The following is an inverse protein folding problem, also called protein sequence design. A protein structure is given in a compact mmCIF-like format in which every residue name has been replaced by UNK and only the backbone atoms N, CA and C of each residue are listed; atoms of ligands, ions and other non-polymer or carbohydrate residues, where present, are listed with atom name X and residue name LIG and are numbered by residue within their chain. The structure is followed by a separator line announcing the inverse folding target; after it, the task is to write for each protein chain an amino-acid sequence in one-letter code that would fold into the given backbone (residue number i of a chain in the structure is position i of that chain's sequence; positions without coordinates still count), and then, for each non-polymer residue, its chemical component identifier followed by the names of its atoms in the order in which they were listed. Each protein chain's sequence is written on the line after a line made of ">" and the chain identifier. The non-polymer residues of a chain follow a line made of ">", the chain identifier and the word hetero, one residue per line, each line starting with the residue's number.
data_IF_979603470373
#
_entry.id   IF_979603470373
#
_cell.length_a   1.000
_cell.length_b   1.000
_cell.length_c   1.000
_cell.angle_alpha   90.00
_cell.angle_beta   90.00
_cell.angle_gamma   90.00
#
_symmetry.space_group_name_H-M   'P 1'
#
loop_
_entity.id
_entity.type
_entity.pdbx_description
1 polymer ?
#
# COMPACT_ATOMS: atom_id res chain seq x y z
N UNK A 1 -79.73 24.80 0.86
CA UNK A 1 -79.95 23.80 0.08
C UNK A 1 -78.91 22.84 0.05
N UNK A 2 -79.33 22.10 0.70
CA UNK A 2 -77.86 20.85 1.16
C UNK A 2 -78.35 19.85 0.49
N UNK A 3 -77.12 19.05 -0.46
CA UNK A 3 -77.54 17.77 -1.42
C UNK A 3 -76.95 16.84 -0.41
N UNK A 4 -77.78 15.61 -0.25
CA UNK A 4 -77.37 14.38 0.22
C UNK A 4 -76.59 13.61 -1.08
N UNK A 5 -76.11 12.40 -1.40
CA UNK A 5 -75.85 11.13 -0.51
C UNK A 5 -74.73 10.12 -0.99
N UNK A 6 -73.91 9.13 -0.37
CA UNK A 6 -73.19 8.78 -0.67
C UNK A 6 -72.99 7.57 -1.42
N UNK A 7 -71.67 6.96 -2.12
CA UNK A 7 -71.51 5.59 -2.24
C UNK A 7 -70.36 4.77 -1.26
N UNK A 8 -70.80 4.22 -0.69
CA UNK A 8 -69.65 3.10 0.08
C UNK A 8 -69.63 2.23 -0.75
N UNK A 9 -67.86 1.79 -0.96
CA UNK A 9 -67.38 1.05 -1.84
C UNK A 9 -65.96 0.60 -1.38
N UNK A 10 -66.13 -0.18 -0.86
CA UNK A 10 -65.07 -0.88 -0.85
C UNK A 10 -63.36 -0.93 0.11
N UNK A 11 -63.21 -1.39 1.01
CA UNK A 11 -61.80 -0.81 1.67
C UNK A 11 -60.23 -2.08 1.28
N UNK A 12 -60.92 -1.98 -0.34
CA UNK A 12 -59.81 -3.22 -0.84
C UNK A 12 -58.71 -2.47 -1.98
N UNK A 13 -58.79 -1.09 -2.06
CA UNK A 13 -58.08 -0.13 -3.20
C UNK A 13 -56.58 0.14 -2.76
N UNK A 14 -56.56 0.64 -1.58
CA UNK A 14 -55.17 1.73 -0.71
C UNK A 14 -54.41 0.75 0.07
N UNK A 15 -54.42 -0.92 -0.28
CA UNK A 15 -53.15 -1.57 0.13
C UNK A 15 -52.05 -2.22 -1.13
N UNK A 16 -52.84 -1.87 -2.18
CA UNK A 16 -52.37 -2.71 -3.30
C UNK A 16 -51.10 -1.42 -3.95
N UNK A 17 -51.35 -0.26 -3.72
CA UNK A 17 -50.35 1.04 -4.30
C UNK A 17 -49.33 1.38 -3.24
N UNK A 18 -49.56 1.06 -1.53
CA UNK A 18 -48.78 1.21 -0.84
C UNK A 18 -47.12 0.25 -0.84
N UNK A 19 -47.75 -0.89 -1.45
CA UNK A 19 -46.84 -1.92 -1.40
C UNK A 19 -45.80 -1.69 -2.76
N UNK A 20 -46.35 -0.90 -3.68
CA UNK A 20 -45.72 -0.43 -5.05
C UNK A 20 -45.18 0.53 -4.50
N UNK A 21 -45.22 1.62 -3.30
CA UNK A 21 -44.70 2.95 -3.68
C UNK A 21 -43.30 2.43 -2.67
N UNK A 22 -43.49 1.24 -1.79
CA UNK A 22 -42.38 0.77 -0.82
C UNK A 22 -41.60 0.65 -1.79
N UNK A 23 -41.80 -0.33 -2.70
CA UNK A 23 -40.99 -1.89 -3.43
C UNK A 23 -40.11 -0.14 -4.63
N UNK A 24 -40.76 1.10 -5.05
CA UNK A 24 -39.69 1.39 -5.82
C UNK A 24 -39.03 2.56 -4.89
N UNK A 25 -38.95 2.76 -3.42
CA UNK A 25 -38.33 3.52 -2.96
C UNK A 25 -36.79 2.49 -2.53
N UNK A 26 -37.07 0.99 -2.38
CA UNK A 26 -35.95 0.39 -2.41
C UNK A 26 -35.37 0.23 -3.23
N UNK A 27 -36.06 0.04 -4.55
CA UNK A 27 -35.00 -0.03 -5.76
C UNK A 27 -34.64 1.23 -6.29
N UNK A 28 -35.05 2.54 -5.70
CA UNK A 28 -34.47 3.67 -6.00
C UNK A 28 -33.11 3.60 -5.12
N UNK A 29 -33.28 3.59 -4.05
CA UNK A 29 -32.11 3.40 -2.97
C UNK A 29 -30.94 2.40 -3.22
N UNK A 30 -31.26 1.31 -3.93
CA UNK A 30 -30.35 0.49 -4.06
C UNK A 30 -29.88 0.36 -5.34
N UNK A 31 -30.55 1.77 -6.29
CA UNK A 31 -29.99 1.52 -7.49
C UNK A 31 -28.76 2.99 -7.29
N UNK A 32 -29.02 4.03 -6.65
CA UNK A 32 -28.46 4.67 -5.77
C UNK A 32 -26.80 4.09 -5.71
N UNK A 33 -27.44 3.41 -4.07
CA UNK A 33 -26.28 2.74 -3.74
C UNK A 33 -25.30 2.14 -4.70
N UNK A 34 -25.72 1.10 -5.95
CA UNK A 34 -24.54 0.77 -7.18
C UNK A 34 -23.83 1.87 -7.55
N UNK A 35 -24.13 2.82 -7.74
CA UNK A 35 -23.55 3.92 -8.27
C UNK A 35 -22.24 4.13 -7.68
N UNK A 36 -22.61 4.43 -5.86
CA UNK A 36 -21.73 4.56 -4.88
C UNK A 36 -20.60 3.81 -5.13
N UNK A 37 -21.22 2.86 -5.08
CA UNK A 37 -19.56 1.60 -4.76
C UNK A 37 -19.10 1.31 -5.74
N UNK A 38 -19.83 1.41 -7.22
CA UNK A 38 -18.86 1.69 -8.57
C UNK A 38 -17.74 2.41 -8.70
N UNK A 39 -17.99 3.89 -7.89
CA UNK A 39 -17.01 4.99 -7.66
C UNK A 39 -16.33 4.50 -6.66
N UNK A 40 -16.30 4.11 -5.77
CA UNK A 40 -15.63 3.54 -4.46
C UNK A 40 -14.59 2.44 -4.80
N UNK A 41 -14.77 1.95 -5.79
CA UNK A 41 -14.05 0.77 -6.77
C UNK A 41 -13.58 0.90 -7.58
N UNK A 42 -13.91 1.95 -8.21
CA UNK A 42 -13.00 3.01 -9.46
C UNK A 42 -12.01 3.67 -8.74
N UNK A 43 -12.00 5.05 -7.87
CA UNK A 43 -11.51 5.27 -7.09
C UNK A 43 -10.24 4.63 -6.67
N UNK A 44 -10.72 2.97 -5.71
CA UNK A 44 -9.66 2.01 -5.16
C UNK A 44 -9.03 1.80 -5.90
N UNK A 45 -9.46 1.53 -7.40
CA UNK A 45 -8.52 1.20 -7.96
C UNK A 45 -7.59 1.75 -8.84
N UNK A 46 -7.94 2.92 -8.87
CA UNK A 46 -6.90 4.57 -9.13
C UNK A 46 -6.00 4.72 -8.17
N UNK A 47 -6.33 4.75 -6.95
CA UNK A 47 -5.56 4.65 -5.70
C UNK A 47 -4.49 3.79 -5.92
N UNK A 48 -4.91 2.61 -5.46
CA UNK A 48 -3.93 1.42 -5.83
C UNK A 48 -2.85 1.43 -6.99
N UNK A 49 -3.69 1.85 -8.14
CA UNK A 49 -2.43 1.88 -9.61
C UNK A 49 -1.33 3.05 -9.34
N UNK A 50 -1.81 3.95 -8.34
CA UNK A 50 -0.92 4.79 -8.29
C UNK A 50 0.45 4.52 -7.40
N UNK A 51 -0.34 3.92 -6.54
CA UNK A 51 0.63 3.60 -5.03
C UNK A 51 1.76 2.25 -6.19
N UNK A 52 1.06 1.41 -6.63
CA UNK A 52 1.74 0.57 -7.84
C UNK A 52 3.20 1.26 -8.47
N UNK A 53 2.24 1.98 -9.36
CA UNK A 53 2.92 2.93 -10.57
C UNK A 53 4.46 3.90 -9.55
N UNK A 54 4.14 4.57 -8.49
CA UNK A 54 5.13 5.16 -7.40
C UNK A 54 5.85 4.35 -7.04
N UNK A 55 5.81 3.15 -6.24
CA UNK A 55 6.56 2.26 -6.04
C UNK A 55 7.41 1.54 -6.87
N UNK A 56 6.91 1.19 -7.81
CA UNK A 56 7.58 0.61 -9.31
C UNK A 56 8.52 1.23 -9.62
N UNK A 57 8.20 2.79 -9.97
CA UNK A 57 8.95 3.56 -10.12
C UNK A 57 10.41 4.01 -9.03
N UNK A 58 10.13 4.31 -7.79
CA UNK A 58 11.46 4.42 -6.45
C UNK A 58 12.00 2.79 -7.01
N UNK A 59 11.25 1.92 -6.64
CA UNK A 59 12.21 0.36 -6.60
C UNK A 59 13.07 0.56 -8.05
N UNK A 60 12.48 0.92 -8.84
CA UNK A 60 12.87 1.22 -10.47
C UNK A 60 14.46 1.87 -10.81
N UNK A 61 14.31 2.80 -10.06
CA UNK A 61 15.58 4.22 -9.65
C UNK A 61 16.28 3.57 -8.73
N UNK A 62 16.18 3.09 -7.61
CA UNK A 62 17.14 2.32 -6.06
C UNK A 62 17.74 1.34 -6.79
N UNK A 63 17.27 0.27 -7.79
CA UNK A 63 17.89 -0.86 -8.28
C UNK A 63 18.75 -0.36 -9.40
N UNK A 64 18.41 0.85 -10.35
CA UNK A 64 18.87 1.24 -11.69
C UNK A 64 20.21 2.23 -10.97
N UNK A 65 19.89 2.83 -9.47
CA UNK A 65 20.68 3.84 -9.31
C UNK A 65 22.31 3.19 -8.16
N UNK A 66 21.64 2.06 -7.57
CA UNK A 66 22.09 0.77 -6.97
C UNK A 66 23.23 0.18 -8.59
N UNK A 67 23.08 -0.12 -9.34
CA UNK A 67 23.67 -0.77 -10.43
C UNK A 67 24.71 0.25 -11.33
N UNK A 68 24.03 1.23 -11.55
CA UNK A 68 25.37 2.27 -11.74
C UNK A 68 26.45 2.65 -10.93
N UNK A 69 25.82 2.65 -9.31
CA UNK A 69 26.74 2.97 -7.96
C UNK A 69 27.55 1.66 -7.98
N UNK A 70 27.54 0.77 -9.01
CA UNK A 70 28.76 -0.52 -8.52
C UNK A 70 29.22 -0.26 -10.03
N UNK A 71 29.02 -0.08 -11.00
CA UNK A 71 29.90 0.20 -12.29
C UNK A 71 30.88 1.52 -11.96
N UNK A 72 30.49 2.80 -11.15
CA UNK A 72 31.39 3.34 -10.60
C UNK A 72 32.12 2.61 -9.70
N UNK A 73 31.78 2.45 -8.95
CA UNK A 73 32.46 1.48 -7.56
C UNK A 73 33.62 0.91 -8.39
N UNK A 74 33.23 -0.16 -9.26
CA UNK A 74 34.57 -1.32 -9.68
C UNK A 74 35.64 0.18 -10.91
N UNK A 75 34.58 1.23 -11.38
CA UNK A 75 35.80 2.07 -12.20
C UNK A 75 36.68 3.26 -10.91
N UNK A 76 36.38 3.70 -9.70
CA UNK A 76 36.90 3.81 -9.11
C UNK A 76 38.26 2.88 -8.55
N UNK A 77 37.87 1.80 -8.09
CA UNK A 77 38.50 0.75 -7.56
C UNK A 77 39.68 0.40 -8.73
N UNK A 78 39.56 0.56 -10.16
CA UNK A 78 40.51 0.32 -11.00
C UNK A 78 41.49 1.64 -11.12
N UNK A 79 40.99 2.57 -11.41
CA UNK A 79 41.79 4.13 -11.50
C UNK A 79 41.99 4.16 -10.17
N UNK A 80 41.82 3.86 -9.02
CA UNK A 80 42.76 4.24 -8.07
C UNK A 80 43.81 3.21 -7.64
N UNK A 81 43.70 1.69 -8.31
CA UNK A 81 44.80 0.69 -8.36
C UNK A 81 45.54 1.05 -9.50
N UNK A 82 45.33 1.81 -10.74
CA UNK A 82 46.48 2.14 -11.31
C UNK A 82 47.16 3.23 -11.19
N UNK A 83 46.35 4.36 -10.10
CA UNK A 83 47.17 5.29 -9.79
C UNK A 83 48.25 5.17 -8.44
N UNK A 84 47.93 4.23 -7.46
CA UNK A 84 48.47 3.32 -6.77
C UNK A 84 49.89 2.74 -7.34
N UNK A 85 49.97 1.69 -8.54
CA UNK A 85 50.76 1.34 -8.98
C UNK A 85 51.69 2.44 -9.47
N UNK A 86 51.38 3.61 -9.58
CA UNK A 86 53.00 4.52 -9.78
C UNK A 86 53.69 4.01 -8.59
N UNK A 87 53.56 3.89 -7.71
CA UNK A 87 54.26 4.32 -6.34
C UNK A 87 54.34 3.26 -5.23
N UNK A 88 53.60 1.78 -5.56
CA UNK A 88 54.12 0.32 -5.37
C UNK A 88 53.75 -0.76 -6.05
N UNK A 89 54.12 -1.91 -6.24
CA UNK A 89 54.02 -3.10 -6.63
C UNK A 89 52.79 -3.33 -7.06
N UNK A 90 52.43 -3.69 -8.12
CA UNK A 90 50.95 -3.92 -8.73
C UNK A 90 50.16 -4.77 -7.85
N UNK A 91 50.73 -6.03 -8.00
CA UNK A 91 49.66 -6.75 -6.24
C UNK A 91 49.43 -6.26 -5.21
N UNK A 92 50.31 -5.02 -4.90
CA UNK A 92 49.95 -4.46 -3.41
C UNK A 92 48.89 -3.46 -3.31
N UNK A 93 49.04 -2.60 -4.50
CA UNK A 93 48.32 -1.81 -5.19
C UNK A 93 46.57 -2.57 -4.87
N UNK A 94 46.62 -3.37 -5.96
CA UNK A 94 45.23 -4.24 -6.12
C UNK A 94 44.54 -4.72 -4.43
N UNK A 95 45.39 -5.29 -3.63
CA UNK A 95 45.47 -5.53 -2.27
C UNK A 95 45.00 -4.31 -1.36
N UNK A 96 45.51 -3.18 -1.27
CA UNK A 96 45.23 -2.49 -0.72
C UNK A 96 43.76 -1.38 -1.41
N UNK A 97 43.60 -1.57 -2.56
CA UNK A 97 41.84 -1.25 -2.58
C UNK A 97 41.03 -1.89 -2.41
N UNK A 98 41.03 -3.52 -2.60
CA UNK A 98 40.81 -4.10 -2.38
C UNK A 98 40.34 -4.42 -0.83
N UNK A 99 41.54 -4.16 0.76
CA UNK A 99 41.12 -3.51 1.63
C UNK A 99 40.26 -2.22 1.77
N UNK A 100 40.65 -1.52 1.34
CA UNK A 100 39.78 -0.16 1.47
C UNK A 100 37.62 -0.45 1.20
N UNK A 101 37.73 -1.19 0.13
CA UNK A 101 36.29 -1.74 -0.10
C UNK A 101 35.60 -2.83 0.73
N UNK A 102 36.49 -3.52 1.26
CA UNK A 102 36.15 -4.86 2.35
C UNK A 102 35.54 -3.70 3.53
N UNK A 103 36.80 -2.54 3.90
CA UNK A 103 36.11 -1.96 5.22
C UNK A 103 35.25 -1.04 5.04
N UNK A 104 35.16 -0.58 3.92
CA UNK A 104 33.76 -0.07 3.59
C UNK A 104 32.16 -0.87 3.46
N UNK A 105 32.61 -1.83 3.22
CA UNK A 105 31.28 -3.07 2.99
C UNK A 105 31.00 -3.21 4.87
N UNK A 106 32.16 -3.66 5.39
CA UNK A 106 31.77 -3.78 6.88
C UNK A 106 30.91 -2.35 7.49
N UNK A 107 31.75 -1.32 7.28
CA UNK A 107 31.08 -0.02 8.14
C UNK A 107 29.73 0.12 7.25
N UNK A 108 29.56 -0.02 6.13
CA UNK A 108 28.06 0.14 5.42
C UNK A 108 27.24 -1.05 6.30
N UNK A 109 27.66 -2.47 6.43
CA UNK A 109 26.81 -3.47 6.97
C UNK A 109 26.57 -3.04 8.83
N UNK A 110 27.44 -2.56 9.38
CA UNK A 110 27.20 -2.27 10.20
C UNK A 110 26.03 -1.05 10.56
N UNK A 111 25.95 -0.07 9.82
CA UNK A 111 25.14 0.93 9.82
C UNK A 111 23.96 0.13 9.42
N UNK A 112 23.68 -0.45 8.39
CA UNK A 112 22.31 -1.44 7.98
C UNK A 112 21.95 -1.94 9.35
N UNK A 113 23.04 -2.93 9.81
CA UNK A 113 22.37 -3.67 10.95
C UNK A 113 21.81 -2.85 11.72
N UNK A 114 22.62 -1.53 12.35
CA UNK A 114 21.96 -0.95 13.47
C UNK A 114 20.85 0.14 13.14
N UNK A 115 20.67 0.36 11.87
CA UNK A 115 19.24 1.30 11.47
C UNK A 115 18.29 -0.37 11.53
N UNK A 116 18.61 -1.58 11.11
CA UNK A 116 17.52 -2.44 11.03
C UNK A 116 17.12 -2.94 12.82
N UNK A 117 18.17 -2.78 13.17
CA UNK A 117 17.95 -2.88 14.51
C UNK A 117 17.37 -2.00 15.26
N UNK A 118 16.60 -0.84 15.04
CA UNK A 118 15.87 -0.16 15.65
C UNK A 118 15.11 -0.79 15.56
N UNK A 119 14.26 -1.02 17.13
CA UNK A 119 12.38 -1.31 16.99
C UNK A 119 11.38 -0.21 15.64
N UNK A 120 11.35 -0.86 14.39
CA UNK A 120 10.15 -0.38 14.08
C UNK A 120 9.47 -1.04 14.62
N UNK A 121 8.98 -0.12 16.18
CA UNK A 121 7.53 -0.61 16.92
C UNK A 121 6.73 -0.21 16.20
N UNK A 122 5.47 -1.12 15.57
CA UNK A 122 4.55 -0.22 14.99
C UNK A 122 3.72 -0.69 16.39
N UNK A 123 3.67 0.46 17.11
CA UNK A 123 2.70 0.41 17.84
C UNK A 123 1.46 0.50 18.11
N UNK A 124 0.89 1.14 17.01
CA UNK A 124 -0.33 1.24 16.19
C UNK A 124 -1.12 -0.16 15.70
N UNK A 125 -0.35 -0.32 14.92
CA UNK A 125 -0.73 -1.59 13.95
C UNK A 125 -0.60 -2.83 14.85
N UNK A 126 0.39 -3.19 15.82
CA UNK A 126 0.09 -4.78 16.49
C UNK A 126 -1.22 -4.50 17.30
N UNK A 127 -1.46 -3.46 18.17
CA UNK A 127 -2.54 -3.04 19.27
C UNK A 127 -4.00 -3.10 18.63
N UNK A 128 -4.02 -2.81 17.23
CA UNK A 128 -5.10 -3.02 16.41
C UNK A 128 -5.26 -4.37 15.92
N UNK A 129 -4.53 -4.92 15.83
CA UNK A 129 -4.80 -6.89 14.88
C UNK A 129 -4.89 -7.38 16.51
N UNK A 130 -4.00 -7.18 17.93
CA UNK A 130 -4.67 -7.90 18.97
C UNK A 130 -5.73 -7.41 19.34
N UNK A 131 -6.27 -6.27 19.03
CA UNK A 131 -8.14 -6.19 19.61
C UNK A 131 -8.65 -6.55 18.43
N UNK A 132 -8.70 -6.75 17.21
CA UNK A 132 -9.57 -7.74 16.43
C UNK A 132 -9.37 -8.81 16.24
N UNK A 133 -8.63 -10.20 16.79
CA UNK A 133 -8.47 -11.27 17.09
C UNK A 133 -9.30 -11.70 18.69
N UNK A 134 -9.08 -10.52 19.51
CA UNK A 134 -9.85 -10.69 20.78
C UNK A 134 -11.26 -10.48 20.61
N UNK A 135 -12.13 -9.57 20.02
CA UNK A 135 -13.00 -9.15 18.99
C UNK A 135 -13.82 -11.31 18.49
N UNK A 136 -13.04 -11.34 17.74
CA UNK A 136 -13.03 -12.30 16.91
C UNK A 136 -13.52 -14.02 17.82
N UNK A 137 -12.51 -13.84 18.69
CA UNK A 137 -12.63 -14.98 19.54
C UNK A 137 -13.58 -15.08 20.20
N UNK A 138 -13.98 -13.65 21.08
CA UNK A 138 -15.65 -13.66 21.89
C UNK A 138 -16.48 -14.06 21.27
N UNK A 139 -16.89 -13.75 19.79
CA UNK A 139 -17.38 -14.19 19.04
C UNK A 139 -17.80 -15.81 18.81
N UNK A 140 -16.80 -16.12 18.55
CA UNK A 140 -16.80 -17.76 18.49
C UNK A 140 -17.05 -18.77 19.79
N UNK A 141 -16.91 -18.27 20.69
CA UNK A 141 -16.86 -18.50 21.99
C UNK A 141 -18.54 -18.75 22.59
N UNK A 142 -19.87 -17.87 22.06
CA UNK A 142 -20.81 -17.84 22.35
C UNK A 142 -21.78 -18.90 21.14
#
# INVERSE_FOLDING_TARGET
>A
MVPTTPPTGGPDGARATDERDTSEVIASLLANGQGLLKTELELGKLEVQRIATEKAIAVGLAVGGALIGLFILAFVGVTGAHALMLVVQPWLAWLIVTGIYILLAVILLLVAVRYFKLPVKPEQTLGEVEKTKAWASEQVSR
#
